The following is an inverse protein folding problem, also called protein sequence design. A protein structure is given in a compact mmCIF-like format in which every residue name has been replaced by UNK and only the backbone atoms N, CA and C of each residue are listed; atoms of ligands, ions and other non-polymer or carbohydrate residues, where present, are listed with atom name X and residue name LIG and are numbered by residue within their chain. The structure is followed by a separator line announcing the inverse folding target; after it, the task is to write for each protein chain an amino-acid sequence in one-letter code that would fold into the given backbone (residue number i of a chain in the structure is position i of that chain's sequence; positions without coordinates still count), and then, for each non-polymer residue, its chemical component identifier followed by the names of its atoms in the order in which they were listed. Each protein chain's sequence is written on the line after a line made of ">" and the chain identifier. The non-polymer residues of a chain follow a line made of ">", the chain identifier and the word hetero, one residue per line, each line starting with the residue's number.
data_IF_575405795160
#
_entry.id   IF_575405795160
#
_cell.length_a   1.000
_cell.length_b   1.000
_cell.length_c   1.000
_cell.angle_alpha   90.00
_cell.angle_beta   90.00
_cell.angle_gamma   90.00
#
_symmetry.space_group_name_H-M   'P 1'
#
loop_
_entity.id
_entity.type
_entity.pdbx_description
1 polymer ?
#
# COMPACT_ATOMS: atom_id res chain seq x y z
N UNK A 1 -24.15 -3.75 -1.53
CA UNK A 1 -23.32 -3.16 -2.80
C UNK A 1 -21.96 -3.80 -1.61
N UNK A 2 -21.93 -4.81 -2.01
CA UNK A 2 -20.46 -5.52 -1.24
C UNK A 2 -19.66 -5.59 -2.74
N UNK A 3 -18.80 -4.91 -2.84
CA UNK A 3 -17.13 -4.28 -3.09
C UNK A 3 -16.21 -4.20 -1.75
N UNK A 4 -15.37 -4.81 -1.61
CA UNK A 4 -14.30 -4.09 -1.24
C UNK A 4 -13.31 -2.98 -1.73
N UNK A 5 -13.63 -1.67 -1.01
CA UNK A 5 -13.02 -0.57 -1.76
C UNK A 5 -11.63 -0.57 -0.64
N UNK A 6 -10.73 0.37 -1.55
CA UNK A 6 -9.48 0.48 -0.95
C UNK A 6 -9.59 1.27 -0.20
N UNK A 7 -8.98 0.89 1.01
CA UNK A 7 -8.62 1.87 2.35
C UNK A 7 -7.69 2.50 2.09
N UNK A 8 -6.42 1.68 2.23
CA UNK A 8 -4.84 2.43 2.75
C UNK A 8 -4.15 1.33 2.08
N UNK A 9 -2.78 2.22 2.04
CA UNK A 9 -1.80 1.11 1.63
C UNK A 9 -1.02 1.33 2.69
N UNK A 10 0.00 -0.06 2.97
CA UNK A 10 1.55 -0.34 3.59
C UNK A 10 2.83 0.25 2.79
N UNK A 11 3.57 0.57 3.77
CA UNK A 11 4.86 0.75 3.39
C UNK A 11 5.87 -0.12 3.98
N UNK A 12 7.39 0.12 3.51
CA UNK A 12 8.30 -0.61 4.16
C UNK A 12 8.84 0.27 5.46
N UNK A 13 8.27 -0.62 6.92
CA UNK A 13 8.06 -0.21 8.03
C UNK A 13 6.86 0.23 8.80
N UNK A 14 5.93 0.28 8.20
CA UNK A 14 4.63 0.05 8.05
C UNK A 14 4.29 -0.85 9.39
N UNK A 15 3.26 -1.23 10.31
CA UNK A 15 2.40 -2.01 10.74
C UNK A 15 1.29 -2.21 9.65
N UNK A 16 0.29 -3.69 9.56
CA UNK A 16 -0.48 -3.61 9.15
C UNK A 16 -1.38 -4.71 10.32
N UNK A 17 -2.57 -4.43 9.98
CA UNK A 17 -4.07 -4.98 11.59
C UNK A 17 -3.29 -4.44 12.68
N UNK A 18 -2.94 -3.19 12.97
CA UNK A 18 -2.89 -2.64 14.23
C UNK A 18 -4.67 -2.06 14.71
N UNK A 19 -5.53 -2.47 13.84
CA UNK A 19 -6.67 -2.31 14.20
C UNK A 19 -7.20 -3.69 14.73
N UNK A 20 -6.56 -4.98 14.39
CA UNK A 20 -6.79 -6.10 15.14
C UNK A 20 -6.80 -6.10 16.87
N UNK A 21 -5.82 -5.09 17.25
CA UNK A 21 -5.07 -4.84 18.82
C UNK A 21 -6.32 -4.17 19.37
N UNK A 22 -7.23 -3.09 18.69
CA UNK A 22 -8.23 -2.78 19.17
C UNK A 22 -9.59 -3.08 19.32
N UNK A 23 -9.82 -4.28 18.18
CA UNK A 23 -11.19 -4.70 17.91
C UNK A 23 -11.22 -6.16 18.00
N UNK A 24 -10.14 -6.65 18.68
CA UNK A 24 -9.89 -8.39 18.85
C UNK A 24 -10.25 -8.99 17.45
N UNK A 25 -10.37 -8.25 16.18
CA UNK A 25 -10.59 -8.95 15.10
C UNK A 25 -9.62 -8.19 13.44
N UNK A 26 -9.79 -8.43 12.61
CA UNK A 26 -9.21 -7.82 11.41
C UNK A 26 -10.54 -7.46 10.94
N UNK A 27 -10.05 -5.80 10.71
CA UNK A 27 -11.51 -5.16 10.15
C UNK A 27 -11.09 -5.24 8.46
N UNK A 28 -9.80 -5.15 8.13
CA UNK A 28 -9.32 -4.77 6.65
C UNK A 28 -8.59 -6.19 5.55
N UNK A 29 -9.06 -6.11 4.81
CA UNK A 29 -8.34 -6.98 4.32
C UNK A 29 -6.76 -6.28 3.79
N UNK A 30 -6.00 -7.57 4.14
CA UNK A 30 -4.82 -6.88 3.01
C UNK A 30 -3.97 -7.74 1.88
N UNK A 31 -3.72 -7.05 0.57
CA UNK A 31 -3.34 -7.80 -0.10
C UNK A 31 -1.97 -7.05 -0.71
N UNK A 32 -1.22 -8.13 -0.71
CA UNK A 32 -0.01 -7.52 -1.38
C UNK A 32 0.30 -7.09 -2.47
N UNK A 33 0.86 -5.75 -3.33
CA UNK A 33 0.81 -4.92 -4.15
C UNK A 33 2.06 -5.35 -5.36
N UNK A 34 2.86 -5.97 -4.26
CA UNK A 34 4.20 -6.11 -4.73
C UNK A 34 5.04 -7.16 -3.82
N UNK A 35 6.40 -8.02 -4.57
CA UNK A 35 7.01 -8.59 -3.65
C UNK A 35 7.25 -8.21 -2.15
N UNK A 36 7.23 -8.62 -1.30
CA UNK A 36 7.17 -8.23 0.14
C UNK A 36 6.72 -8.96 1.36
N UNK A 37 7.78 -8.44 2.00
CA UNK A 37 7.98 -9.81 3.71
C UNK A 37 7.05 -9.27 4.42
N UNK A 38 6.74 -10.21 5.61
CA UNK A 38 6.17 -9.50 6.97
C UNK A 38 7.13 -10.11 7.73
N UNK A 39 7.19 -9.21 8.72
CA UNK A 39 7.60 -9.95 9.94
C UNK A 39 6.59 -9.82 11.27
N UNK A 40 6.25 -10.97 11.45
CA UNK A 40 5.17 -11.55 12.28
C UNK A 40 4.87 -10.62 13.54
N UNK A 41 4.06 -10.15 14.63
CA UNK A 41 4.50 -9.55 15.45
C UNK A 41 3.28 -10.09 16.57
N UNK A 42 3.75 -10.38 17.77
CA UNK A 42 2.80 -11.09 19.37
C UNK A 42 1.56 -9.78 19.24
N UNK A 43 0.29 -9.66 19.42
CA UNK A 43 -0.46 -8.53 19.93
C UNK A 43 -0.36 -8.22 21.14
N UNK A 44 0.60 -8.95 22.12
CA UNK A 44 0.62 -8.92 23.48
C UNK A 44 1.82 -7.60 23.61
N UNK A 45 2.46 -7.06 22.45
CA UNK A 45 3.14 -6.01 22.27
C UNK A 45 2.43 -4.76 21.84
N UNK A 46 2.30 -3.95 23.40
CA UNK A 46 1.65 -2.83 22.38
C UNK A 46 2.59 -1.59 21.49
N UNK A 47 1.42 -1.87 20.51
CA UNK A 47 1.98 -0.96 19.32
C UNK A 47 2.95 0.17 19.36
N UNK A 48 3.89 0.74 19.51
CA UNK A 48 4.48 2.05 19.57
C UNK A 48 3.55 3.22 19.10
N UNK A 49 3.88 3.83 20.00
CA UNK A 49 3.09 5.19 19.23
C UNK A 49 3.69 5.64 18.17
N UNK A 50 4.54 5.89 17.69
CA UNK A 50 4.97 5.93 16.51
C UNK A 50 4.45 5.47 15.20
N UNK A 51 4.43 4.37 15.49
CA UNK A 51 4.06 3.09 14.41
C UNK A 51 1.95 3.50 14.34
N UNK A 52 1.62 4.28 15.45
CA UNK A 52 -0.24 4.69 15.04
C UNK A 52 -0.02 6.09 13.89
N UNK A 53 0.90 6.79 14.77
CA UNK A 53 1.19 7.72 14.27
C UNK A 53 1.25 7.89 12.75
N UNK A 54 2.62 6.56 12.18
CA UNK A 54 2.70 6.47 10.69
C UNK A 54 1.70 6.11 10.50
N UNK A 55 0.62 5.43 10.73
CA UNK A 55 -0.58 4.45 10.46
C UNK A 55 -1.84 6.39 9.79
N UNK A 56 -2.01 7.22 11.00
CA UNK A 56 -2.27 8.40 10.68
C UNK A 56 -2.36 8.99 9.53
N UNK A 57 -0.60 8.75 9.63
CA UNK A 57 0.01 9.64 8.58
C UNK A 57 -0.15 9.19 7.18
N UNK A 58 -0.11 7.68 6.98
CA UNK A 58 -0.88 7.07 6.03
C UNK A 58 -2.09 7.18 5.17
N UNK A 59 -3.03 7.30 6.11
CA UNK A 59 -4.09 7.52 5.86
C UNK A 59 -4.13 8.61 5.69
N UNK A 60 -4.06 9.88 6.03
CA UNK A 60 -4.31 11.10 5.30
C UNK A 60 -3.02 11.05 4.21
N UNK A 61 -2.23 10.63 3.53
CA UNK A 61 -1.70 10.79 2.02
C UNK A 61 -2.56 10.06 1.16
N UNK A 62 -3.23 8.83 1.54
CA UNK A 62 -4.30 8.13 1.01
C UNK A 62 -5.07 8.99 0.38
N UNK A 63 -5.93 10.17 1.37
CA UNK A 63 -6.45 11.11 0.99
C UNK A 63 -6.30 12.34 -0.10
N UNK A 64 -5.35 12.29 0.43
CA UNK A 64 -4.27 13.49 -0.76
C UNK A 64 -4.08 13.22 -2.17
N UNK A 65 -3.72 11.73 -2.15
CA UNK A 65 -3.68 10.82 -2.89
C UNK A 65 -4.77 11.17 -4.33
N UNK A 66 -5.65 11.26 -4.14
CA UNK A 66 -7.16 10.91 -4.77
C UNK A 66 -7.51 12.65 -4.82
N UNK A 67 -6.80 13.46 -4.85
CA UNK A 67 -7.37 15.23 -4.84
C UNK A 67 -6.53 15.62 -6.47
N UNK A 68 -6.64 16.63 -7.03
CA UNK A 68 -6.16 17.14 -8.14
C UNK A 68 -5.94 16.63 -9.41
N UNK A 69 -5.36 16.57 -10.28
CA UNK A 69 -5.70 16.02 -12.35
C UNK A 69 -4.93 15.05 -11.50
N UNK A 70 -5.52 14.15 -12.64
CA UNK A 70 -4.87 12.86 -12.94
C UNK A 70 -3.55 12.05 -13.29
N UNK A 71 -2.41 13.05 -13.76
CA UNK A 71 -1.17 12.90 -13.66
C UNK A 71 -0.79 13.41 -12.78
N UNK A 72 -1.23 14.21 -11.55
CA UNK A 72 -0.60 14.56 -10.23
C UNK A 72 -0.68 13.36 -9.03
N UNK A 73 -1.92 12.71 -9.97
CA UNK A 73 -2.03 11.75 -8.77
C UNK A 73 -1.23 10.60 -8.76
N UNK A 74 -1.13 10.21 -10.45
CA UNK A 74 -0.29 9.00 -10.81
C UNK A 74 1.37 9.57 -10.00
N UNK A 75 1.35 10.36 -10.54
CA UNK A 75 3.07 10.87 -10.16
C UNK A 75 3.35 10.62 -8.45
N UNK A 76 2.05 11.48 -7.57
CA UNK A 76 2.30 11.22 -6.01
C UNK A 76 2.21 10.02 -5.14
N UNK A 77 1.67 9.10 -6.32
CA UNK A 77 1.99 7.57 -5.97
C UNK A 77 3.13 6.86 -5.87
N UNK A 78 3.58 7.52 -7.52
CA UNK A 78 5.06 6.76 -7.98
C UNK A 78 5.79 7.27 -7.04
N UNK A 79 6.12 8.49 -6.80
CA UNK A 79 6.80 9.14 -5.70
C UNK A 79 6.83 8.74 -4.53
N UNK A 80 5.77 8.38 -3.52
CA UNK A 80 4.97 7.83 -2.32
C UNK A 80 6.14 6.01 -2.40
N UNK A 81 5.40 6.15 -3.57
CA UNK A 81 6.21 4.44 -3.95
C UNK A 81 7.69 4.29 -3.98
N UNK A 82 8.48 5.64 -4.17
CA UNK A 82 9.71 5.62 -4.42
C UNK A 82 10.91 6.46 -4.17
N UNK A 83 9.79 6.88 -2.72
CA UNK A 83 10.24 7.80 -2.00
C UNK A 83 10.30 7.87 -0.32
N UNK A 84 10.73 6.63 0.05
CA UNK A 84 10.85 5.89 0.86
C UNK A 84 11.94 6.03 1.59
N UNK A 85 12.70 7.45 1.68
CA UNK A 85 13.67 8.00 2.44
C UNK A 85 14.48 6.94 3.48
N UNK A 86 15.59 6.67 3.25
CA UNK A 86 16.59 6.13 4.48
C UNK A 86 16.24 5.02 4.84
N UNK A 87 15.42 4.21 4.64
CA UNK A 87 15.35 2.91 4.85
C UNK A 87 16.36 2.45 4.32
N UNK A 88 17.41 1.41 5.21
CA UNK A 88 18.82 1.02 4.39
C UNK A 88 18.48 -0.38 3.68
N UNK A 89 16.84 -0.39 3.23
CA UNK A 89 16.76 -1.81 2.36
C UNK A 89 16.23 -0.95 1.15
N UNK A 90 16.65 0.00 0.73
CA UNK A 90 15.90 1.37 -0.33
C UNK A 90 16.69 0.48 -2.05
N UNK A 91 17.83 -0.37 -1.67
CA UNK A 91 18.52 -0.70 -2.79
C UNK A 91 18.63 -0.90 -4.07
N UNK A 92 16.49 -1.28 -4.24
CA UNK A 92 16.70 -2.37 -5.47
C UNK A 92 15.75 -1.23 -6.03
N UNK A 93 15.76 -2.02 -7.50
CA UNK A 93 14.40 -0.82 -8.68
C UNK A 93 12.61 -1.34 -8.18
N UNK A 94 12.50 -0.60 -7.35
CA UNK A 94 11.22 -0.71 -6.77
C UNK A 94 10.24 -1.26 -7.66
N UNK A 95 9.77 -2.22 -7.53
CA UNK A 95 8.76 -2.37 -8.73
C UNK A 95 7.21 -1.92 -8.51
N UNK A 96 6.36 -0.66 -9.57
CA UNK A 96 5.37 -0.93 -9.33
C UNK A 96 3.98 -1.77 -9.48
N UNK A 97 3.15 -1.41 -8.36
CA UNK A 97 2.07 -2.22 -8.34
C UNK A 97 1.38 -2.25 -10.06
N UNK A 98 0.55 -3.17 -10.43
CA UNK A 98 -0.21 -3.10 -11.80
C UNK A 98 -1.08 -2.32 -11.84
N UNK A 99 -1.38 -1.78 -13.17
CA UNK A 99 -2.40 -0.63 -13.68
C UNK A 99 -3.38 -0.89 -12.98
N UNK A 100 -4.02 -1.78 -12.75
CA UNK A 100 -5.31 -2.11 -12.18
C UNK A 100 -5.17 -1.77 -10.84
N UNK A 101 -4.13 -1.86 -9.95
CA UNK A 101 -3.70 -1.62 -8.65
C UNK A 101 -3.64 0.01 -8.24
N UNK A 102 -2.76 0.23 -9.61
CA UNK A 102 -2.83 1.86 -9.78
C UNK A 102 -4.18 2.87 -9.85
N UNK A 103 -5.08 1.98 -10.47
CA UNK A 103 -5.94 2.53 -11.03
C UNK A 103 -7.06 2.77 -9.54
N UNK A 104 -7.26 1.75 -8.90
CA UNK A 104 -7.74 1.57 -7.87
C UNK A 104 -7.66 2.53 -6.88
N UNK A 105 -6.38 2.50 -6.58
CA UNK A 105 -5.78 3.28 -5.48
C UNK A 105 -5.70 4.95 -5.65
N UNK A 106 -5.48 5.42 -6.69
CA UNK A 106 -5.61 6.53 -7.52
C UNK A 106 -7.34 7.23 -7.69
N UNK A 107 -8.21 6.19 -7.53
CA UNK A 107 -9.30 6.86 -7.97
C UNK A 107 -10.04 7.10 -9.53
N UNK A 108 -8.70 6.45 -10.56
CA UNK A 108 -8.59 6.47 -11.88
C UNK A 108 -9.18 5.35 -12.84
N UNK A 109 -9.70 5.57 -14.03
CA UNK A 109 -9.79 4.28 -14.79
C UNK A 109 -8.32 3.76 -15.00
N UNK A 110 -8.24 2.04 -15.49
CA UNK A 110 -6.81 1.53 -16.26
C UNK A 110 -6.57 2.20 -17.66
N UNK A 111 -7.41 2.87 -18.26
CA UNK A 111 -7.11 3.47 -19.48
C UNK A 111 -6.21 4.69 -19.36
N UNK A 112 -7.29 6.02 -18.13
CA UNK A 112 -6.41 6.63 -17.97
C UNK A 112 -4.43 6.62 -17.28
N UNK A 113 -4.51 5.61 -16.20
CA UNK A 113 -3.07 5.09 -15.46
C UNK A 113 -2.45 4.95 -16.98
N UNK A 114 -2.68 4.26 -17.49
CA UNK A 114 -2.07 3.71 -18.52
C UNK A 114 -1.54 4.61 -19.71
N UNK A 115 -2.38 5.98 -19.87
CA UNK A 115 -1.77 6.93 -21.24
C UNK A 115 -0.55 7.57 -19.94
N UNK A 116 -1.41 8.09 -18.76
CA UNK A 116 -0.31 8.59 -17.92
C UNK A 116 0.86 8.01 -17.72
N UNK A 117 1.00 6.76 -17.57
CA UNK A 117 2.45 5.49 -17.21
C UNK A 117 3.21 6.16 -18.49
N UNK A 118 2.67 5.76 -20.09
CA UNK A 118 3.08 5.72 -21.30
C UNK A 118 4.23 7.25 -21.31
N UNK A 119 3.12 7.94 -21.29
CA UNK A 119 3.63 9.69 -20.99
C UNK A 119 5.20 9.53 -20.12
N UNK A 120 4.84 9.17 -18.72
CA UNK A 120 5.98 9.36 -17.87
C UNK A 120 7.17 8.38 -18.19
N UNK A 121 7.01 6.85 -18.78
CA UNK A 121 7.95 6.11 -19.32
C UNK A 121 8.83 6.81 -20.62
N UNK A 122 8.20 7.77 -21.07
CA UNK A 122 9.08 8.51 -22.66
C UNK A 122 9.65 9.49 -21.80
N UNK A 123 9.24 9.68 -20.73
CA UNK A 123 9.76 11.13 -20.37
C UNK A 123 11.33 10.49 -19.10
N UNK A 124 11.47 9.52 -19.41
CA UNK A 124 12.96 8.66 -18.43
C UNK A 124 12.89 7.61 -17.37
N UNK A 125 11.85 7.37 -17.29
CA UNK A 125 12.06 5.59 -17.09
C UNK A 125 10.96 5.94 -15.53
N UNK A 126 10.69 4.67 -15.97
CA UNK A 126 9.54 4.29 -14.87
C UNK A 126 9.99 3.01 -14.38
N UNK A 127 9.81 2.60 -13.05
CA UNK A 127 10.29 1.49 -12.74
C UNK A 127 9.46 0.00 -13.01
N UNK A 128 10.20 -1.00 -13.02
CA UNK A 128 9.30 -2.70 -13.28
C UNK A 128 8.36 -2.56 -13.12
N UNK A 129 7.62 -2.71 -13.58
CA UNK A 129 5.87 -3.83 -13.13
C UNK A 129 5.95 -5.06 -12.73
N UNK A 130 5.27 -5.31 -11.54
CA UNK A 130 5.02 -6.51 -11.21
C UNK A 130 3.89 -6.98 -12.51
N UNK A 131 4.30 -8.57 -12.37
CA UNK A 131 3.51 -9.09 -13.40
C UNK A 131 2.95 -10.29 -12.44
N UNK A 132 1.45 -10.59 -12.60
CA UNK A 132 0.83 -11.26 -12.50
C UNK A 132 0.03 -10.79 -10.84
N UNK A 133 -1.01 -11.12 -10.06
CA UNK A 133 -1.75 -11.14 -9.02
C UNK A 133 -1.04 -11.83 -8.18
N UNK A 134 -0.08 -11.10 -7.20
CA UNK A 134 0.38 -11.87 -6.05
C UNK A 134 -0.90 -12.26 -4.94
N UNK A 135 -0.36 -13.23 -3.85
CA UNK A 135 -1.79 -13.95 -3.13
C UNK A 135 -2.23 -13.37 -1.82
N UNK A 136 -3.85 -12.53 -2.11
CA UNK A 136 -4.20 -12.19 -1.17
C UNK A 136 -3.99 -13.11 -0.21
N UNK A 137 -3.15 -12.82 0.85
CA UNK A 137 -3.13 -13.32 2.39
C UNK A 137 -4.33 -13.06 2.73
N UNK A 138 -5.68 -13.65 3.16
CA UNK A 138 -6.70 -13.29 4.73
C UNK A 138 -5.34 -12.97 6.03
N UNK A 139 -5.10 -11.99 6.40
CA UNK A 139 -4.62 -11.53 8.47
C UNK A 139 -5.86 -12.56 9.29
N UNK A 140 -4.21 -13.89 9.60
CA UNK A 140 -5.42 -15.02 10.15
C UNK A 140 -5.05 -14.40 10.83
N UNK A 141 -5.97 -14.84 11.76
CA UNK A 141 -6.48 -14.14 13.61
C UNK A 141 -5.73 -15.57 14.33
N UNK A 142 -4.59 -16.43 14.08
CA UNK A 142 -4.20 -17.55 14.09
C UNK A 142 -3.24 -17.42 15.83
N UNK A 143 -3.31 -16.25 16.23
CA UNK A 143 -2.53 -15.89 16.99
C UNK A 143 -3.55 -15.56 18.57
N UNK A 144 -4.99 -15.35 18.15
CA UNK A 144 -5.65 -15.76 19.96
C UNK A 144 -5.65 -16.94 20.48
N UNK A 145 -4.56 -17.42 21.88
CA UNK A 145 -4.83 -18.87 22.59
C UNK A 145 -6.12 -18.20 22.99
N UNK A 146 -7.01 -18.98 22.65
CA UNK A 146 -8.29 -19.39 23.55
C UNK A 146 -7.67 -19.54 25.09
N UNK A 147 -7.90 -18.63 25.76
CA UNK A 147 -7.99 -19.22 27.21
C UNK A 147 -9.48 -18.25 27.75
#
# INVERSE_FOLDING_TARGET
>A
MEGTTFASLALPGDMVGLESMAFGHYGFTARALTPCVLTPRTSADPAPLHLMAASTRRAAQMVALRHGRASDRVRRLIDLLTDHGAHPLAGERRRLPRLADIAEITGLTVETVCRISADLDSAGGLPHRSQGRPSSVPLVSSLFPTT
#
